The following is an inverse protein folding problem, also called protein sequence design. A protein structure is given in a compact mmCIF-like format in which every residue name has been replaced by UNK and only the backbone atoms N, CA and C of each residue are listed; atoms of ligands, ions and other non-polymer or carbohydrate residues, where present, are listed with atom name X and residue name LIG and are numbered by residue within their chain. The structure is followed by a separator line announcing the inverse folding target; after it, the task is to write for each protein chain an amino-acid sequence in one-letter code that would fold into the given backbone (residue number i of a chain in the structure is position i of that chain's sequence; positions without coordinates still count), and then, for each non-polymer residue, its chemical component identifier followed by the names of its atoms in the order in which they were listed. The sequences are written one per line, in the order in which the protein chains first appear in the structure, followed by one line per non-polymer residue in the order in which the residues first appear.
data_IF_149502911080
#
_entry.id   IF_149502911080
#
_cell.length_a   1.000
_cell.length_b   1.000
_cell.length_c   1.000
_cell.angle_alpha   90.00
_cell.angle_beta   90.00
_cell.angle_gamma   90.00
#
_symmetry.space_group_name_H-M   'P 1'
#
loop_
_entity.id
_entity.type
_entity.pdbx_description
1 polymer ?
#
# COMPACT_ATOMS: atom_id res chain seq x y z
N UNK A 1 -24.51 4.14 5.85
CA UNK A 1 -24.42 4.91 4.33
C UNK A 1 -24.08 6.04 4.41
N UNK A 2 -23.29 6.61 3.66
CA UNK A 2 -23.03 7.95 3.36
C UNK A 2 -23.75 8.88 2.35
N UNK A 3 -23.38 10.25 2.30
CA UNK A 3 -24.41 11.48 1.16
C UNK A 3 -23.31 11.52 0.39
N UNK A 4 -23.89 11.16 -1.02
CA UNK A 4 -22.18 11.42 -2.15
C UNK A 4 -23.14 12.80 -2.64
N UNK A 5 -22.13 13.46 -3.41
CA UNK A 5 -22.36 14.61 -4.65
C UNK A 5 -21.41 14.41 -5.88
N UNK A 6 -22.33 14.47 -6.81
CA UNK A 6 -21.93 14.15 -7.74
C UNK A 6 -21.75 15.96 -8.53
N UNK A 7 -21.68 17.15 -7.93
CA UNK A 7 -21.22 18.28 -8.55
C UNK A 7 -19.46 18.02 -7.83
N UNK A 8 -18.97 18.52 -9.03
CA UNK A 8 -17.05 18.28 -8.92
C UNK A 8 -16.79 19.50 -8.16
N UNK A 9 -17.33 20.86 -7.66
CA UNK A 9 -16.86 21.76 -6.75
C UNK A 9 -17.44 21.68 -5.44
N UNK A 10 -18.16 20.65 -5.18
CA UNK A 10 -18.83 20.64 -3.66
C UNK A 10 -17.89 19.71 -2.25
N UNK A 11 -17.91 19.84 -1.32
CA UNK A 11 -17.25 18.98 -0.50
C UNK A 11 -18.47 18.55 0.78
N UNK A 12 -19.48 18.17 0.39
CA UNK A 12 -20.60 18.01 1.61
C UNK A 12 -20.67 16.64 1.82
N UNK A 13 -19.91 15.87 0.30
CA UNK A 13 -19.98 14.11 0.61
C UNK A 13 -19.36 14.01 1.75
N UNK A 14 -20.16 12.76 2.37
CA UNK A 14 -19.67 12.23 3.12
C UNK A 14 -19.46 10.48 2.65
N UNK A 15 -17.98 9.71 2.93
CA UNK A 15 -18.44 8.74 2.98
C UNK A 15 -19.47 7.45 4.23
N UNK A 16 -19.79 8.09 5.27
CA UNK A 16 -20.27 7.63 6.03
C UNK A 16 -21.26 8.86 6.81
N UNK A 17 -22.65 8.12 7.41
CA UNK A 17 -23.05 9.20 8.40
C UNK A 17 -22.31 9.61 9.81
N UNK A 18 -21.29 8.88 10.17
CA UNK A 18 -20.42 8.84 11.03
C UNK A 18 -18.72 9.54 10.93
N UNK A 19 -18.64 9.58 9.39
CA UNK A 19 -17.64 10.43 9.19
C UNK A 19 -18.27 11.97 8.40
N UNK A 20 -17.15 12.77 9.16
CA UNK A 20 -17.11 14.00 8.70
C UNK A 20 -17.20 14.50 6.63
N UNK A 21 -17.75 14.95 6.47
CA UNK A 21 -17.62 15.77 5.12
C UNK A 21 -16.36 16.20 5.15
N UNK A 22 -16.29 16.02 3.45
CA UNK A 22 -14.49 17.10 3.50
C UNK A 22 -14.67 18.36 3.13
N UNK A 23 -15.57 19.06 3.38
CA UNK A 23 -15.68 20.26 4.34
C UNK A 23 -15.84 20.97 5.41
N UNK A 24 -15.56 19.79 5.98
CA UNK A 24 -15.54 19.67 7.88
C UNK A 24 -13.59 19.74 7.98
N UNK A 25 -12.95 19.89 8.91
CA UNK A 25 -11.95 19.73 8.70
C UNK A 25 -11.66 18.43 10.09
N UNK A 26 -10.56 17.28 9.70
CA UNK A 26 -10.29 16.01 10.12
C UNK A 26 -10.05 15.82 11.57
N UNK A 27 -10.62 16.09 12.58
CA UNK A 27 -10.04 15.93 13.84
C UNK A 27 -9.19 14.66 14.18
N UNK A 28 -7.73 14.73 14.07
CA UNK A 28 -6.80 13.88 14.23
C UNK A 28 -6.69 13.49 15.81
N UNK A 29 -7.48 14.33 16.70
CA UNK A 29 -7.15 13.77 17.78
C UNK A 29 -8.38 12.21 18.31
N UNK A 30 -9.44 12.70 18.01
CA UNK A 30 -10.87 11.91 17.50
C UNK A 30 -11.35 11.30 16.56
N UNK A 31 -11.05 11.12 15.74
CA UNK A 31 -11.78 10.16 13.74
C UNK A 31 -10.51 9.85 13.90
N UNK A 32 -11.08 8.48 13.62
CA UNK A 32 -10.64 7.40 13.22
C UNK A 32 -10.48 7.19 11.44
N UNK A 33 -9.03 6.64 11.42
CA UNK A 33 -8.68 6.26 9.46
C UNK A 33 -9.02 4.68 9.54
N UNK A 34 -9.83 4.20 8.73
CA UNK A 34 -10.76 3.15 8.07
C UNK A 34 -10.92 3.15 6.73
N UNK A 35 -9.31 2.32 6.14
CA UNK A 35 -9.43 2.55 5.14
C UNK A 35 -8.26 1.45 4.58
N UNK A 36 -8.31 1.56 2.76
CA UNK A 36 -7.72 0.17 2.61
C UNK A 36 -6.32 1.08 1.45
N UNK A 37 -5.71 0.32 0.97
CA UNK A 37 -4.77 0.68 -0.18
C UNK A 37 -5.54 0.41 -1.51
N UNK A 38 -4.98 1.06 -2.33
CA UNK A 38 -4.99 0.87 -3.65
C UNK A 38 -3.71 0.74 -4.48
N UNK A 39 -3.29 -0.49 -3.65
CA UNK A 39 -2.13 -1.00 -4.13
C UNK A 39 -2.56 -1.93 -5.03
N UNK A 40 -1.26 -2.28 -6.09
CA UNK A 40 -1.64 -2.97 -7.47
C UNK A 40 -1.95 -1.97 -8.67
N UNK A 41 -2.40 -1.01 -8.36
CA UNK A 41 -3.71 -0.22 -9.19
C UNK A 41 -2.00 0.79 -9.85
N UNK A 42 -1.22 2.06 -9.38
CA UNK A 42 -0.74 2.77 -10.23
C UNK A 42 1.07 2.32 -9.93
N UNK A 43 1.60 1.87 -9.06
CA UNK A 43 2.39 0.93 -8.64
C UNK A 43 2.63 -0.63 -8.39
N UNK A 44 2.75 -1.41 -10.07
CA UNK A 44 2.57 -2.73 -9.86
C UNK A 44 3.04 -3.72 -9.16
N UNK A 45 2.16 -4.34 -8.86
CA UNK A 45 2.64 -5.82 -7.76
C UNK A 45 2.37 -7.00 -8.37
N UNK A 46 2.99 -8.31 -8.68
CA UNK A 46 3.27 -9.53 -9.15
C UNK A 46 2.25 -10.02 -8.84
N UNK A 47 2.06 -9.89 -6.92
CA UNK A 47 1.27 -11.09 -6.50
C UNK A 47 -0.35 -10.11 -6.35
N UNK A 48 -0.46 -9.18 -6.62
CA UNK A 48 -1.65 -8.27 -6.28
C UNK A 48 -2.74 -8.33 -7.80
N UNK A 49 -1.45 -8.18 -8.90
CA UNK A 49 -2.48 -8.49 -10.62
C UNK A 49 -1.17 -9.62 -11.09
N UNK A 50 -1.23 -10.63 -10.52
CA UNK A 50 -0.13 -11.69 -11.28
C UNK A 50 -0.57 -12.12 -12.67
N UNK A 51 -1.90 -11.56 -13.23
CA UNK A 51 -2.08 -11.86 -14.64
C UNK A 51 -1.17 -11.27 -15.74
N UNK A 52 -1.11 -9.84 -15.48
CA UNK A 52 -0.20 -9.21 -15.99
C UNK A 52 1.10 -9.54 -16.57
N UNK A 53 2.03 -9.63 -15.19
CA UNK A 53 3.23 -10.70 -15.15
C UNK A 53 3.22 -12.02 -15.63
N UNK A 54 2.23 -12.78 -15.70
CA UNK A 54 2.15 -14.34 -16.24
C UNK A 54 2.39 -14.28 -17.77
N UNK A 55 1.88 -13.22 -18.49
CA UNK A 55 2.27 -12.99 -20.12
C UNK A 55 3.53 -13.00 -20.00
N UNK A 56 4.28 -12.67 -19.58
CA UNK A 56 5.88 -13.25 -19.82
C UNK A 56 6.88 -13.83 -18.77
N UNK A 57 6.07 -14.44 -18.74
CA UNK A 57 6.75 -15.35 -17.45
C UNK A 57 7.28 -16.51 -17.93
N UNK A 58 7.55 -16.79 -19.25
CA UNK A 58 8.60 -18.22 -19.47
C UNK A 58 9.63 -17.06 -20.35
N UNK A 59 9.44 -15.64 -20.58
CA UNK A 59 10.67 -14.94 -21.24
C UNK A 59 11.99 -14.93 -20.44
N UNK A 60 13.30 -15.62 -21.46
CA UNK A 60 14.48 -15.85 -21.54
C UNK A 60 15.25 -14.68 -22.14
N UNK A 61 16.12 -14.06 -21.15
CA UNK A 61 16.71 -14.77 -20.14
C UNK A 61 16.04 -14.71 -18.83
N UNK A 62 15.26 -13.64 -18.37
CA UNK A 62 14.43 -13.26 -17.41
C UNK A 62 12.90 -12.73 -17.54
N UNK A 63 12.12 -13.48 -16.71
CA UNK A 63 10.63 -12.74 -17.15
C UNK A 63 10.62 -11.42 -16.47
N UNK A 64 9.06 -11.33 -16.71
CA UNK A 64 9.04 -10.07 -16.09
C UNK A 64 8.68 -10.29 -14.33
N UNK A 65 9.15 -9.89 -13.37
CA UNK A 65 9.71 -10.37 -12.15
C UNK A 65 8.84 -8.81 -11.61
N UNK A 66 9.27 -7.26 -12.15
CA UNK A 66 8.79 -5.97 -11.58
C UNK A 66 8.00 -4.74 -12.89
N UNK A 67 8.02 -3.71 -12.36
CA UNK A 67 7.52 -2.99 -13.69
C UNK A 67 8.31 -2.90 -14.26
N UNK A 68 9.77 -3.06 -13.96
CA UNK A 68 10.89 -2.31 -14.93
C UNK A 68 10.59 -3.59 -16.15
N UNK A 69 11.08 -4.83 -15.33
CA UNK A 69 11.03 -5.40 -16.47
C UNK A 69 10.17 -6.19 -17.67
N UNK A 70 8.67 -5.84 -16.78
CA UNK A 70 7.54 -5.82 -17.56
C UNK A 70 7.43 -4.51 -18.40
N UNK A 71 7.74 -3.32 -18.17
CA UNK A 71 7.62 -2.45 -19.10
C UNK A 71 8.93 -2.58 -20.65
N UNK A 72 10.61 -2.66 -20.03
CA UNK A 72 11.08 -3.61 -20.98
C UNK A 72 10.36 -4.36 -22.25
N UNK A 73 9.75 -5.68 -21.29
CA UNK A 73 9.27 -6.76 -21.94
C UNK A 73 7.75 -6.29 -23.34
N UNK A 74 7.62 -5.26 -22.83
CA UNK A 74 5.97 -4.98 -23.27
C UNK A 74 6.42 -3.79 -24.40
N UNK A 75 7.14 -2.62 -24.13
CA UNK A 75 8.02 -2.44 -25.32
C UNK A 75 8.94 -2.72 -26.43
N UNK A 76 9.36 -4.55 -26.41
CA UNK A 76 10.11 -5.03 -26.93
C UNK A 76 9.33 -6.30 -27.33
N UNK A 77 7.78 -6.46 -27.44
CA UNK A 77 7.06 -7.15 -27.90
C UNK A 77 6.36 -6.48 -29.01
N UNK A 78 6.70 -6.72 -30.16
CA UNK A 78 6.67 -6.04 -31.50
C UNK A 78 5.34 -6.95 -32.33
N UNK A 79 4.30 -7.57 -31.83
CA UNK A 79 3.71 -7.47 -32.04
C UNK A 79 2.52 -7.03 -33.52
N UNK A 80 3.41 -7.56 -34.42
CA UNK A 80 3.32 -7.00 -35.83
C UNK A 80 2.68 -5.50 -36.25
N UNK A 81 2.43 -4.76 -34.72
CA UNK A 81 1.93 -3.35 -35.26
C UNK A 81 3.35 -2.44 -35.61
N UNK A 82 3.49 -1.38 -36.38
CA UNK A 82 4.02 -0.22 -36.43
C UNK A 82 4.42 0.77 -35.41
N UNK A 83 3.73 0.14 -34.27
CA UNK A 83 4.13 0.79 -32.91
C UNK A 83 5.30 1.30 -32.49
N UNK A 84 5.55 2.58 -31.36
CA UNK A 84 6.88 2.77 -30.95
C UNK A 84 6.87 2.01 -29.54
N UNK A 85 7.68 1.43 -29.20
CA UNK A 85 7.74 0.91 -27.36
C UNK A 85 6.80 1.45 -26.33
N UNK A 86 6.87 3.02 -26.51
CA UNK A 86 6.25 3.92 -25.66
C UNK A 86 4.48 3.54 -25.85
N UNK A 87 3.74 3.60 -27.40
CA UNK A 87 3.28 3.42 -27.59
C UNK A 87 1.88 1.92 -26.85
N UNK A 88 3.00 0.91 -27.00
CA UNK A 88 3.10 -0.64 -26.75
C UNK A 88 2.89 -0.64 -25.22
N UNK A 89 3.27 0.24 -24.61
CA UNK A 89 3.54 0.18 -23.22
C UNK A 89 2.41 0.89 -22.68
N UNK A 90 2.12 1.87 -23.50
CA UNK A 90 0.76 2.65 -22.87
C UNK A 90 -0.34 2.31 -23.20
N UNK A 91 -0.69 1.37 -24.42
CA UNK A 91 -1.60 0.83 -24.68
C UNK A 91 -2.15 -0.70 -24.03
N UNK A 92 -0.81 -1.04 -23.35
CA UNK A 92 -0.75 -2.18 -22.86
C UNK A 92 -1.38 -1.78 -21.10
N UNK A 93 -0.84 -0.86 -20.80
CA UNK A 93 -1.09 -0.12 -18.94
C UNK A 93 -2.66 0.02 -18.94
N UNK A 94 -2.88 0.61 -20.02
CA UNK A 94 -4.25 1.48 -20.17
C UNK A 94 -5.53 0.42 -20.25
N UNK A 95 -5.19 -0.37 -21.71
CA UNK A 95 -6.12 -1.24 -22.35
C UNK A 95 -6.26 -3.08 -20.66
N UNK A 96 -4.95 -2.95 -20.34
CA UNK A 96 -5.02 -4.61 -19.34
C UNK A 96 -4.93 -4.11 -18.02
N UNK A 97 -4.61 -2.76 -17.52
CA UNK A 97 -4.58 -2.71 -16.13
C UNK A 97 -5.55 -0.89 -15.81
N UNK A 98 -4.51 0.03 -16.01
CA UNK A 98 -5.25 1.41 -15.25
C UNK A 98 -6.52 1.65 -15.34
N UNK A 99 -7.31 1.45 -16.59
CA UNK A 99 -8.94 1.57 -16.97
C UNK A 99 -9.84 0.55 -16.60
N UNK A 100 -9.47 -0.53 -15.88
CA UNK A 100 -9.61 -1.62 -15.37
C UNK A 100 -9.58 -2.40 -13.68
N UNK A 101 -8.73 -1.83 -13.67
CA UNK A 101 -8.08 -2.74 -12.02
C UNK A 101 -9.01 -1.81 -11.40
N UNK A 102 -8.51 -0.39 -10.55
CA UNK A 102 -9.35 0.73 -10.16
C UNK A 102 -10.46 1.28 -11.19
N UNK A 103 -11.62 1.40 -10.35
CA UNK A 103 -12.47 2.09 -11.11
C UNK A 103 -13.60 3.14 -10.32
N UNK A 104 -14.47 3.62 -10.72
CA UNK A 104 -15.16 4.43 -10.17
C UNK A 104 -16.27 4.46 -9.07
N UNK A 105 -16.27 2.70 -9.43
CA UNK A 105 -17.28 1.69 -8.55
C UNK A 105 -17.00 1.29 -7.51
N UNK A 106 -15.07 1.02 -7.46
CA UNK A 106 -14.32 0.83 -6.06
C UNK A 106 -14.44 1.45 -5.49
N UNK A 107 -14.80 3.02 -5.49
CA UNK A 107 -14.53 4.18 -4.52
C UNK A 107 -15.95 4.18 -3.96
N UNK A 108 -17.00 3.41 -4.65
CA UNK A 108 -18.76 3.98 -4.33
C UNK A 108 -18.43 2.44 -3.44
N UNK A 109 -17.50 1.62 -3.76
CA UNK A 109 -18.16 0.06 -3.23
C UNK A 109 -17.00 0.41 -1.69
N UNK A 110 -16.01 1.06 -1.63
CA UNK A 110 -14.90 1.36 -0.74
C UNK A 110 -15.92 2.12 0.53
N UNK A 111 -16.57 3.15 -0.16
CA UNK A 111 -17.54 3.87 0.65
C UNK A 111 -18.18 3.32 1.65
N UNK A 112 -19.29 2.12 0.52
CA UNK A 112 -19.94 1.17 1.02
C UNK A 112 -19.77 0.20 1.87
N UNK A 113 -18.53 0.08 2.03
CA UNK A 113 -18.32 -1.22 3.09
C UNK A 113 -17.49 -0.48 4.05
N UNK A 114 -18.35 0.81 4.23
CA UNK A 114 -18.18 1.83 5.83
C UNK A 114 -16.72 2.60 6.14
N UNK A 115 -15.55 2.32 4.81
CA UNK A 115 -14.09 3.12 4.66
C UNK A 115 -14.52 4.63 4.61
N UNK A 116 -13.64 5.29 5.57
CA UNK A 116 -13.71 6.53 4.71
C UNK A 116 -12.53 6.97 3.87
N UNK A 117 -11.22 6.48 4.36
CA UNK A 117 -9.94 6.71 3.37
C UNK A 117 -9.46 5.89 2.89
N UNK A 118 -8.75 6.25 1.66
CA UNK A 118 -7.79 5.13 0.75
C UNK A 118 -6.24 5.79 1.11
N UNK A 119 -5.67 4.69 0.86
CA UNK A 119 -4.22 5.27 0.31
C UNK A 119 -3.99 4.92 -0.89
N UNK A 120 -3.19 5.61 -1.70
CA UNK A 120 -2.84 5.86 -3.14
C UNK A 120 -1.43 5.90 -3.00
N UNK A 121 -0.88 4.45 -3.59
CA UNK A 121 0.29 4.69 -4.12
C UNK A 121 0.81 4.84 -5.30
N UNK A 122 1.45 5.90 -5.45
CA UNK A 122 1.67 6.02 -6.51
C UNK A 122 3.50 6.28 -6.84
N UNK A 123 3.85 5.50 -8.03
CA UNK A 123 5.36 5.95 -8.29
C UNK A 123 5.77 7.23 -9.21
N UNK A 124 7.72 7.78 -8.85
CA UNK A 124 7.88 9.02 -9.29
C UNK A 124 7.78 8.94 -11.05
N UNK A 125 7.20 7.98 -11.96
CA UNK A 125 7.33 7.75 -13.11
C UNK A 125 5.90 8.44 -13.53
N UNK A 126 5.11 8.78 -12.49
CA UNK A 126 3.91 9.41 -12.53
C UNK A 126 4.06 11.06 -13.16
N UNK A 127 5.25 11.27 -12.31
CA UNK A 127 5.85 13.03 -12.65
C UNK A 127 7.15 12.83 -13.73
N UNK A 128 8.16 11.87 -13.82
CA UNK A 128 9.01 11.99 -15.08
C UNK A 128 9.54 10.79 -14.65
N UNK A 129 10.35 10.98 -15.99
CA UNK A 129 11.60 9.64 -15.80
C UNK A 129 13.04 10.35 -16.57
N UNK A 130 13.83 9.58 -15.88
CA UNK A 130 15.28 10.05 -16.89
C UNK A 130 15.80 8.79 -17.99
N UNK A 131 16.84 8.98 -19.05
CA UNK A 131 17.37 7.57 -19.86
C UNK A 131 17.54 6.89 -18.95
N UNK A 132 17.41 5.66 -20.30
CA UNK A 132 17.35 4.28 -19.18
C UNK A 132 16.34 3.96 -18.00
N UNK A 133 15.33 4.63 -17.64
CA UNK A 133 14.14 3.95 -17.02
C UNK A 133 13.28 3.88 -18.02
N UNK A 134 12.78 3.08 -17.82
CA UNK A 134 12.40 2.18 -19.16
C UNK A 134 10.51 2.13 -18.63
N UNK A 135 10.27 2.66 -17.46
CA UNK A 135 8.82 3.40 -16.80
C UNK A 135 7.90 3.97 -18.08
N UNK A 136 6.68 3.78 -17.93
CA UNK A 136 5.47 5.26 -18.46
C UNK A 136 5.10 6.40 -18.01
N UNK A 137 6.38 7.46 -18.40
CA UNK A 137 5.86 8.77 -17.85
C UNK A 137 4.71 9.00 -18.06
N UNK A 138 4.39 9.70 -16.81
CA UNK A 138 3.57 10.78 -16.46
C UNK A 138 1.67 10.15 -16.71
N UNK A 139 1.45 8.98 -17.31
CA UNK A 139 0.18 8.50 -17.68
C UNK A 139 -0.51 8.15 -16.06
N UNK A 140 0.44 7.67 -15.21
CA UNK A 140 -0.12 7.47 -14.32
C UNK A 140 -1.13 8.13 -13.27
N UNK A 141 0.10 9.80 -13.63
CA UNK A 141 -0.82 11.00 -12.36
C UNK A 141 -2.23 11.44 -13.12
N UNK A 142 -2.49 10.89 -14.66
CA UNK A 142 -4.48 11.03 -15.00
C UNK A 142 -5.15 10.58 -14.13
N UNK A 143 -4.47 9.30 -13.61
CA UNK A 143 -5.13 8.23 -12.66
C UNK A 143 -5.31 8.88 -11.02
N UNK A 144 -4.06 9.41 -10.83
CA UNK A 144 -3.76 10.08 -9.24
C UNK A 144 -5.14 11.34 -9.43
N UNK A 145 -5.37 11.69 -10.38
CA UNK A 145 -6.70 12.75 -10.96
C UNK A 145 -8.02 12.16 -10.39
N UNK A 146 -8.29 11.50 -11.72
CA UNK A 146 -9.04 10.47 -11.56
C UNK A 146 -9.54 10.07 -10.06
N UNK A 147 -8.83 9.47 -9.18
CA UNK A 147 -9.14 9.14 -8.07
C UNK A 147 -9.36 10.20 -6.80
N UNK A 148 -8.86 11.57 -7.00
CA UNK A 148 -9.34 12.48 -6.60
C UNK A 148 -10.95 13.07 -6.97
N UNK A 149 -11.25 13.32 -8.19
CA UNK A 149 -12.38 13.19 -8.18
C UNK A 149 -13.09 12.18 -7.69
N UNK A 150 -13.27 11.35 -7.84
CA UNK A 150 -13.75 9.97 -7.02
C UNK A 150 -13.92 9.74 -5.52
N UNK A 151 -12.51 10.43 -5.15
CA UNK A 151 -12.78 10.19 -3.54
C UNK A 151 -13.43 11.62 -2.90
N UNK A 152 -13.41 13.42 -3.79
CA UNK A 152 -14.63 13.98 -3.77
C UNK A 152 -16.00 13.71 -3.81
N UNK A 153 -16.41 13.03 -4.68
CA UNK A 153 -17.60 12.32 -5.03
C UNK A 153 -18.34 11.28 -3.75
N UNK A 154 -17.32 10.60 -3.42
CA UNK A 154 -17.63 9.86 -2.56
C UNK A 154 -17.60 9.87 -0.80
N UNK A 155 -16.98 11.43 -0.82
CA UNK A 155 -17.23 11.52 0.69
C UNK A 155 -15.30 11.20 1.29
N UNK A 156 -14.39 10.48 0.49
CA UNK A 156 -13.26 9.14 0.69
C UNK A 156 -12.32 10.85 1.17
N UNK A 157 -11.27 10.52 1.99
CA UNK A 157 -10.13 11.04 2.28
C UNK A 157 -8.80 10.39 1.43
N UNK A 158 -7.77 11.37 0.90
CA UNK A 158 -6.83 10.50 0.95
C UNK A 158 -4.99 10.72 1.60
N UNK A 159 -4.48 9.15 1.66
CA UNK A 159 -3.51 9.58 1.85
C UNK A 159 -2.58 9.25 0.65
N UNK A 160 -1.48 10.40 0.20
CA UNK A 160 -1.12 10.28 -1.27
C UNK A 160 -0.03 9.61 -0.86
N UNK A 161 0.55 8.44 -1.38
CA UNK A 161 1.71 7.85 -1.15
C UNK A 161 3.03 7.83 -2.25
N UNK A 162 4.11 8.28 -2.04
CA UNK A 162 5.44 8.31 -3.16
C UNK A 162 5.52 7.05 -2.41
N UNK A 163 5.10 5.60 -3.31
CA UNK A 163 5.56 4.18 -2.94
C UNK A 163 6.93 4.30 -3.61
N UNK A 164 7.60 4.26 -4.88
CA UNK A 164 8.28 4.38 -5.55
C UNK A 164 9.52 5.48 -5.74
N UNK A 165 10.69 5.09 -5.37
CA UNK A 165 11.68 6.46 -5.34
C UNK A 165 12.54 5.98 -6.58
N UNK A 166 13.29 7.33 -7.15
CA UNK A 166 14.36 7.15 -8.28
C UNK A 166 15.60 5.92 -7.66
N UNK A 167 15.94 5.37 -8.78
CA UNK A 167 16.80 4.23 -8.20
C UNK A 167 16.56 2.92 -6.77
N UNK A 168 15.13 2.84 -6.64
CA UNK A 168 14.28 1.96 -5.52
C UNK A 168 15.21 2.60 -4.28
N UNK A 169 14.28 2.39 -3.66
CA UNK A 169 14.41 3.01 -2.00
C UNK A 169 14.65 1.47 -0.81
N UNK A 170 14.30 0.70 -1.55
CA UNK A 170 13.97 -0.88 -0.81
C UNK A 170 14.85 -1.85 -1.29
N UNK A 171 15.00 -2.41 -2.87
CA UNK A 171 15.33 -3.04 -3.86
C UNK A 171 14.18 -4.15 -3.75
N UNK A 172 12.84 -3.64 -3.79
CA UNK A 172 11.75 -4.72 -3.66
C UNK A 172 11.28 -4.31 -4.75
N UNK A 173 10.29 -5.23 -5.47
CA UNK A 173 9.84 -5.45 -6.80
C UNK A 173 8.66 -4.10 -6.61
N UNK A 174 8.04 -4.01 -5.57
CA UNK A 174 7.22 -2.72 -5.41
C UNK A 174 7.39 -1.18 -4.88
N UNK A 175 8.72 -0.97 -5.03
CA UNK A 175 9.48 -0.37 -6.00
C UNK A 175 9.85 0.20 -7.25
N UNK A 176 9.38 -0.45 -7.70
CA UNK A 176 9.28 -0.49 -9.17
C UNK A 176 10.27 -1.26 -9.99
N UNK A 177 11.67 -1.53 -9.07
CA UNK A 177 12.72 -2.24 -9.62
C UNK A 177 13.09 -3.47 -8.30
N UNK A 178 13.05 -4.44 -8.60
CA UNK A 178 13.89 -5.72 -7.84
C UNK A 178 15.39 -5.50 -7.70
N UNK A 179 16.34 -5.68 -6.99
CA UNK A 179 17.87 -5.93 -7.38
C UNK A 179 18.25 -4.54 -5.91
N UNK A 180 19.55 -4.16 -6.46
CA UNK A 180 20.22 -3.55 -5.28
C UNK A 180 19.48 -1.96 -5.04
N UNK A 181 19.54 -1.27 -3.54
CA UNK A 181 19.15 -0.49 -3.28
C UNK A 181 19.78 0.86 -4.31
N UNK A 182 19.37 1.58 -5.08
CA UNK A 182 20.15 2.64 -5.66
C UNK A 182 19.89 4.66 -4.84
N UNK A 183 19.06 4.33 -4.27
CA UNK A 183 18.88 5.86 -3.19
C UNK A 183 19.38 5.34 -1.87
N UNK A 184 20.41 6.37 -2.14
CA UNK A 184 21.24 7.19 -0.80
C UNK A 184 22.75 6.22 -1.17
N UNK A 185 22.48 5.07 -1.87
CA UNK A 185 23.25 4.07 -1.80
C UNK A 185 24.35 3.60 -2.88
N UNK A 186 23.80 4.44 -4.15
CA UNK A 186 24.61 4.11 -5.45
C UNK A 186 25.59 5.10 -5.76
N UNK A 187 26.42 5.51 -6.59
CA UNK A 187 26.96 6.76 -7.27
C UNK A 187 26.12 7.72 -7.54
N UNK A 188 24.46 8.05 -7.76
CA UNK A 188 23.63 8.84 -7.96
C UNK A 188 22.54 8.57 -6.89
N UNK A 189 22.96 8.18 -5.67
CA UNK A 189 21.91 7.90 -4.73
C UNK A 189 21.87 9.41 -4.38
N UNK A 190 22.80 10.33 -3.93
CA UNK A 190 22.29 11.72 -3.40
C UNK A 190 21.39 12.87 -4.86
N UNK A 191 21.85 12.43 -6.11
CA UNK A 191 20.95 12.55 -6.80
C UNK A 191 19.24 12.49 -7.23
N UNK A 192 19.17 10.77 -7.02
CA UNK A 192 17.76 10.25 -7.18
C UNK A 192 17.15 10.63 -5.35
N UNK A 193 17.85 11.09 -4.26
CA UNK A 193 17.34 11.83 -3.15
C UNK A 193 16.90 13.43 -3.24
N UNK A 194 17.47 13.59 -4.34
CA UNK A 194 17.72 15.45 -4.56
C UNK A 194 16.25 15.21 -5.27
N UNK A 195 16.15 14.27 -6.48
CA UNK A 195 14.87 14.20 -7.34
C UNK A 195 14.15 13.93 -6.74
N UNK A 196 13.65 13.00 -5.78
CA UNK A 196 12.54 12.82 -4.59
C UNK A 196 12.21 13.57 -3.66
N UNK A 197 13.11 15.02 -3.57
CA UNK A 197 13.12 16.07 -2.67
C UNK A 197 12.44 17.23 -3.58
N UNK A 198 12.59 17.01 -4.84
CA UNK A 198 12.15 18.13 -5.89
C UNK A 198 10.36 17.63 -5.92
N UNK A 199 10.23 16.33 -6.17
CA UNK A 199 8.68 15.97 -6.33
C UNK A 199 8.54 16.29 -5.36
N UNK A 200 8.51 15.67 -3.91
CA UNK A 200 8.29 16.42 -2.46
C UNK A 200 7.36 17.94 -2.63
N UNK A 201 8.19 18.90 -2.61
CA UNK A 201 7.73 20.28 -2.99
C UNK A 201 6.97 20.36 -3.96
N UNK A 202 7.13 19.55 -5.68
CA UNK A 202 5.89 19.95 -6.39
C UNK A 202 4.45 19.11 -5.79
N UNK A 203 4.98 18.30 -5.43
CA UNK A 203 3.56 17.23 -4.21
C UNK A 203 3.28 17.91 -3.22
N UNK A 204 3.92 18.95 -2.64
CA UNK A 204 3.49 20.00 -1.90
C UNK A 204 2.49 21.00 -2.06
N UNK A 205 3.02 21.33 -3.35
CA UNK A 205 2.35 22.89 -4.12
C UNK A 205 0.92 22.27 -4.73
N UNK A 206 1.30 21.02 -5.14
CA UNK A 206 0.04 20.24 -5.46
C UNK A 206 -1.27 20.11 -4.30
N UNK A 207 -0.76 19.63 -3.18
CA UNK A 207 -1.48 19.43 -1.97
C UNK A 207 -2.24 20.86 -1.32
N UNK A 208 -2.04 21.90 -1.80
CA UNK A 208 -2.76 23.30 -0.88
C UNK A 208 -3.39 23.84 -1.86
N UNK A 209 -3.63 22.91 -3.73
CA UNK A 209 -4.44 23.81 -4.46
C UNK A 209 -6.12 23.33 -4.45
N UNK A 210 -6.89 24.28 -4.16
CA UNK A 210 -8.39 24.16 -3.72
C UNK A 210 -9.12 22.76 -4.63
N UNK A 211 -9.61 22.36 -4.17
CA UNK A 211 -10.28 21.12 -4.81
C UNK A 211 -9.09 19.88 -4.14
N UNK A 212 -7.66 20.13 -4.15
CA UNK A 212 -7.34 19.10 -3.68
C UNK A 212 -7.11 19.11 -1.90
N UNK A 213 -6.81 20.14 -1.35
CA UNK A 213 -6.17 20.46 0.38
C UNK A 213 -7.77 19.46 0.76
N UNK A 214 -8.91 19.47 0.20
CA UNK A 214 -9.81 19.01 0.90
C UNK A 214 -9.56 17.52 0.87
N UNK A 215 -9.39 17.08 0.01
CA UNK A 215 -9.48 15.12 -0.61
C UNK A 215 -8.44 15.27 -0.05
N UNK A 216 -7.16 15.75 -0.09
CA UNK A 216 -5.60 14.64 0.43
C UNK A 216 -5.25 15.36 1.65
N UNK A 217 -5.79 14.68 2.80
CA UNK A 217 -5.51 15.01 4.33
C UNK A 217 -3.77 14.65 4.65
N UNK A 218 -3.32 13.39 4.15
CA UNK A 218 -1.99 13.21 4.13
C UNK A 218 -0.99 12.96 2.69
N UNK A 219 0.07 13.24 2.86
CA UNK A 219 1.30 12.80 2.25
C UNK A 219 2.34 11.99 2.93
N UNK A 220 2.64 10.39 2.10
CA UNK A 220 3.41 9.79 2.67
C UNK A 220 4.88 9.98 1.74
N UNK A 221 5.90 10.60 2.37
CA UNK A 221 6.89 10.99 1.65
C UNK A 221 8.18 9.85 0.66
N UNK A 222 7.87 9.09 1.44
CA UNK A 222 8.80 7.47 0.91
C UNK A 222 8.00 6.37 1.46
N UNK A 223 7.61 4.78 0.76
CA UNK A 223 7.61 4.08 1.18
C UNK A 223 8.54 2.81 1.69
N UNK A 224 8.65 2.64 2.68
CA UNK A 224 9.36 1.67 3.06
C UNK A 224 10.70 1.40 2.85
N UNK A 225 11.91 2.63 3.42
CA UNK A 225 13.07 3.02 3.40
C UNK A 225 13.96 1.66 4.13
N UNK A 226 14.25 0.87 4.10
CA UNK A 226 15.21 -0.32 4.93
C UNK A 226 16.62 0.44 5.99
N UNK A 227 15.75 1.53 6.63
CA UNK A 227 17.04 1.69 7.70
C UNK A 227 18.00 1.14 8.04
N UNK A 228 18.62 0.28 8.15
CA UNK A 228 19.80 -0.69 8.41
C UNK A 228 20.69 -0.58 7.07
N UNK A 229 20.04 -0.96 5.94
CA UNK A 229 20.73 -1.13 4.72
C UNK A 229 21.19 0.32 3.98
N UNK A 230 20.17 1.40 4.35
CA UNK A 230 20.51 2.85 3.82
C UNK A 230 21.40 3.62 4.77
N UNK A 231 20.88 3.23 6.45
CA UNK A 231 22.23 3.88 7.40
C UNK A 231 20.95 5.08 7.57
N UNK A 232 21.35 4.68 9.36
CA UNK A 232 19.90 6.01 9.86
C UNK A 232 20.26 7.38 9.69
N UNK A 233 21.34 7.87 9.49
CA UNK A 233 22.00 9.28 9.56
C UNK A 233 21.29 10.00 8.26
N UNK A 234 21.51 8.68 6.96
CA UNK A 234 21.29 8.98 5.71
C UNK A 234 20.00 9.55 5.71
N UNK A 235 18.89 8.04 5.78
CA UNK A 235 17.68 8.22 6.18
C UNK A 235 16.95 8.96 7.11
N UNK A 236 17.47 9.96 8.29
CA UNK A 236 16.80 10.50 9.14
C UNK A 236 17.12 12.13 8.53
N UNK A 237 18.32 12.15 7.98
CA UNK A 237 18.23 13.88 7.08
C UNK A 237 18.14 13.87 6.49
N UNK A 238 17.38 12.92 5.10
CA UNK A 238 16.78 13.19 4.18
C UNK A 238 15.25 13.25 4.74
N UNK A 239 14.44 12.24 5.95
CA UNK A 239 13.30 13.17 6.24
C UNK A 239 13.52 14.33 6.59
N UNK A 240 14.09 14.59 7.51
CA UNK A 240 14.48 16.32 8.09
C UNK A 240 14.40 17.52 7.02
N UNK A 241 14.82 16.89 5.66
CA UNK A 241 15.34 17.81 4.55
C UNK A 241 13.30 17.88 3.72
N UNK A 242 13.02 16.74 3.54
CA UNK A 242 12.04 16.65 3.34
C UNK A 242 10.52 17.51 4.25
N UNK A 243 10.75 17.63 5.11
CA UNK A 243 9.71 18.07 6.26
C UNK A 243 10.09 19.79 6.08
N UNK A 244 11.43 20.08 5.94
CA UNK A 244 11.98 21.33 5.56
C UNK A 244 10.99 22.14 4.26
N UNK A 245 11.34 20.87 3.34
CA UNK A 245 10.86 21.68 1.82
C UNK A 245 9.24 21.41 1.81
N UNK A 246 8.34 20.64 2.54
CA UNK A 246 7.62 20.99 2.26
C UNK A 246 6.67 21.58 3.20
N UNK A 247 7.34 22.19 4.38
CA UNK A 247 6.86 23.17 5.31
C UNK A 247 7.07 24.41 4.52
N UNK A 248 8.32 24.79 3.99
CA UNK A 248 7.92 25.83 3.21
C UNK A 248 7.39 26.35 2.10
N UNK A 249 6.65 25.27 1.56
CA UNK A 249 5.69 25.22 0.24
C UNK A 249 4.76 25.63 1.18
N UNK A 250 4.42 24.78 2.26
CA UNK A 250 2.79 24.77 2.51
C UNK A 250 2.32 25.80 3.91
N UNK A 251 3.13 25.87 5.03
CA UNK A 251 3.08 26.89 5.53
C UNK A 251 3.03 25.98 7.05
N UNK A 252 2.71 26.65 8.32
CA UNK A 252 2.85 25.93 9.78
C UNK A 252 1.64 25.79 9.93
N UNK A 253 1.14 24.64 10.44
CA UNK A 253 -0.17 24.73 11.32
C UNK A 253 -1.31 24.41 10.59
N UNK A 254 -2.59 24.09 11.49
CA UNK A 254 -3.49 23.40 11.36
C UNK A 254 -4.64 24.72 9.82
N UNK A 255 -4.93 23.71 8.80
CA UNK A 255 -5.17 24.57 7.57
C UNK A 255 -4.15 24.60 6.56
N UNK A 256 -2.64 24.16 6.98
CA UNK A 256 -1.77 24.50 6.05
C UNK A 256 -1.25 23.51 5.42
N UNK A 257 -1.85 22.70 4.23
CA UNK A 257 -1.46 21.56 3.82
C UNK A 257 -1.30 20.24 4.42
N UNK A 258 -1.35 18.87 4.01
CA UNK A 258 -1.55 17.89 4.27
C UNK A 258 -0.58 17.67 5.75
N UNK A 259 -1.04 16.57 6.77
CA UNK A 259 -0.23 15.50 7.84
C UNK A 259 0.97 15.10 7.00
N UNK A 260 1.95 15.33 7.06
CA UNK A 260 2.90 14.61 6.31
C UNK A 260 3.31 13.02 7.04
N UNK A 261 3.57 12.36 6.51
CA UNK A 261 3.71 10.93 6.55
C UNK A 261 5.08 9.84 6.66
N UNK A 262 5.24 9.43 7.16
CA UNK A 262 6.98 8.72 7.74
C UNK A 262 6.75 7.68 7.60
N UNK A 263 7.03 6.39 6.58
CA UNK A 263 7.04 5.07 6.81
C UNK A 263 8.37 5.07 7.56
N UNK A 264 8.65 4.28 8.88
CA UNK A 264 9.63 3.88 9.80
C UNK A 264 8.82 2.85 10.87
N UNK A 265 9.76 1.86 11.10
CA UNK A 265 9.23 1.15 12.43
C UNK A 265 9.11 1.57 13.60
N UNK A 266 8.29 1.58 14.64
CA UNK A 266 7.78 2.39 16.31
C UNK A 266 8.94 2.59 17.05
N UNK A 267 10.10 1.49 16.83
CA UNK A 267 11.28 1.54 17.92
C UNK A 267 11.91 2.96 17.62
N UNK A 268 12.10 3.55 16.23
CA UNK A 268 12.47 4.88 16.03
C UNK A 268 12.10 5.92 16.27
N UNK A 269 10.70 5.83 17.21
CA UNK A 269 9.83 6.77 17.91
C UNK A 269 11.07 7.29 18.92
N UNK A 270 11.58 6.41 19.62
CA UNK A 270 12.60 6.36 20.99
C UNK A 270 13.57 7.41 21.01
N UNK A 271 14.31 7.42 19.40
CA UNK A 271 15.00 9.05 19.02
C UNK A 271 14.33 10.10 18.87
N UNK A 272 12.87 10.55 19.26
CA UNK A 272 11.61 11.27 19.10
C UNK A 272 12.16 12.78 17.43
N UNK A 273 12.92 12.19 17.08
CA UNK A 273 13.66 12.70 15.81
C UNK A 273 13.03 13.86 15.06
N UNK A 274 12.03 13.52 14.76
CA UNK A 274 10.92 14.50 14.48
C UNK A 274 9.66 14.80 15.47
N UNK A 275 9.48 14.45 16.54
CA UNK A 275 8.58 14.30 17.61
C UNK A 275 8.44 16.12 17.95
N UNK A 276 7.07 16.67 18.29
CA UNK A 276 6.66 17.94 17.97
C UNK A 276 7.16 18.65 16.80
N UNK A 277 7.22 18.37 15.94
CA UNK A 277 6.98 18.69 14.76
C UNK A 277 5.68 18.62 13.83
N UNK A 278 5.26 20.08 13.20
CA UNK A 278 4.07 20.10 12.89
C UNK A 278 3.31 19.55 11.90
N UNK A 279 2.52 18.52 12.68
CA UNK A 279 1.50 17.84 11.48
C UNK A 279 2.36 16.54 10.93
N UNK A 280 2.92 16.10 12.00
CA UNK A 280 3.68 14.48 11.46
C UNK A 280 2.83 13.40 12.06
N UNK A 281 2.50 12.33 10.85
CA UNK A 281 2.67 11.23 11.31
C UNK A 281 3.49 9.99 10.94
N UNK A 282 3.31 8.65 11.89
CA UNK A 282 4.11 8.18 11.69
C UNK A 282 3.62 6.51 11.13
N UNK A 283 4.18 6.05 9.73
CA UNK A 283 3.46 4.99 9.54
C UNK A 283 4.68 3.82 10.08
N UNK A 284 3.66 2.56 10.78
CA UNK A 284 4.04 1.50 10.60
C UNK A 284 3.40 0.03 9.86
N UNK A 285 4.11 -0.79 8.98
CA UNK A 285 3.66 -1.78 8.38
C UNK A 285 3.57 -3.02 9.15
N UNK A 286 3.04 -3.78 9.43
CA UNK A 286 2.72 -5.14 10.69
C UNK A 286 2.15 -6.06 9.70
N UNK A 287 2.35 -6.73 9.94
CA UNK A 287 2.59 -8.04 9.17
C UNK A 287 2.99 -9.41 10.02
N UNK A 288 2.15 -10.59 9.35
CA UNK A 288 2.65 -11.45 10.29
C UNK A 288 3.52 -13.06 9.62
N UNK A 289 3.08 -12.38 7.88
CA UNK A 289 3.30 -13.49 6.65
C UNK A 289 4.82 -13.28 6.78
N UNK A 290 5.70 -12.42 6.91
CA UNK A 290 7.36 -12.50 6.72
C UNK A 290 7.93 -12.77 8.47
N UNK A 291 7.13 -13.37 8.97
CA UNK A 291 7.91 -14.25 10.44
C UNK A 291 8.72 -15.01 10.20
N UNK A 292 9.88 -15.46 10.78
CA UNK A 292 10.83 -16.54 10.75
C UNK A 292 10.12 -17.80 10.82
N UNK A 293 10.23 -18.36 10.04
CA UNK A 293 9.85 -20.13 10.04
C UNK A 293 9.27 -20.56 10.96
N UNK A 294 9.95 -20.60 12.56
CA UNK A 294 9.68 -20.99 13.85
C UNK A 294 8.57 -20.70 14.39
N UNK A 295 8.06 -19.01 13.62
CA UNK A 295 6.79 -18.24 14.17
C UNK A 295 5.89 -18.33 13.40
N UNK A 296 5.48 -18.80 12.36
CA UNK A 296 4.55 -19.45 11.59
C UNK A 296 3.84 -20.38 12.16
N UNK A 297 2.81 -19.71 13.12
CA UNK A 297 1.51 -20.65 13.85
C UNK A 297 0.20 -20.45 13.32
N UNK A 298 -0.34 -21.42 13.52
CA UNK A 298 -1.88 -20.77 12.94
C UNK A 298 -2.84 -19.95 13.44
N UNK A 299 -3.62 -19.62 12.76
CA UNK A 299 -4.76 -18.40 13.03
C UNK A 299 -5.05 -18.34 14.57
N UNK A 300 -5.39 -19.25 15.63
CA UNK A 300 -5.53 -19.51 16.86
C UNK A 300 -4.45 -18.50 17.61
N UNK A 301 -2.77 -18.91 17.57
CA UNK A 301 -1.70 -18.27 17.94
C UNK A 301 -1.25 -16.86 17.80
N UNK A 302 -2.21 -16.88 16.58
CA UNK A 302 -1.53 -15.22 16.10
C UNK A 302 -2.94 -14.13 16.57
N UNK A 303 -4.24 -14.60 17.04
CA UNK A 303 -5.36 -13.75 17.31
C UNK A 303 -5.01 -12.13 17.84
N UNK A 304 -4.61 -12.90 19.27
CA UNK A 304 -4.55 -12.11 20.44
C UNK A 304 -3.28 -10.99 20.52
N UNK A 305 -2.44 -11.71 19.28
CA UNK A 305 -1.14 -11.00 18.89
C UNK A 305 -0.90 -9.45 19.14
N UNK A 306 -1.72 -8.75 17.83
CA UNK A 306 -2.27 -7.66 18.08
C UNK A 306 -2.12 -7.06 19.55
N UNK A 307 -3.28 -6.97 19.92
CA UNK A 307 -3.38 -6.49 21.11
C UNK A 307 -2.57 -6.43 21.77
N UNK A 308 -1.50 -7.52 22.16
CA UNK A 308 -0.81 -7.50 23.02
C UNK A 308 0.47 -7.16 22.84
N UNK A 309 0.72 -7.41 21.62
CA UNK A 309 2.08 -6.67 20.97
C UNK A 309 1.98 -5.74 20.39
N UNK A 310 1.18 -4.97 20.23
CA UNK A 310 1.13 -3.58 18.79
C UNK A 310 0.35 -3.04 19.43
N UNK A 311 -0.91 -3.10 20.32
CA UNK A 311 -1.70 -1.86 21.04
C UNK A 311 -1.04 -1.14 21.71
N UNK A 312 -0.21 -1.57 22.62
CA UNK A 312 0.66 -0.39 23.17
C UNK A 312 1.86 0.54 22.61
N UNK A 313 2.25 0.10 21.50
CA UNK A 313 3.54 0.54 20.59
C UNK A 313 2.41 2.10 19.67
N UNK A 314 1.47 1.93 19.46
CA UNK A 314 0.32 2.77 19.00
C UNK A 314 0.03 3.81 19.93
N UNK A 315 -0.55 3.26 21.13
CA UNK A 315 -0.75 4.35 21.97
C UNK A 315 0.20 4.76 22.39
N UNK A 316 1.62 4.64 22.35
CA UNK A 316 2.87 5.53 22.88
C UNK A 316 3.24 6.24 22.02
N UNK A 317 2.63 6.27 20.42
CA UNK A 317 3.56 6.89 19.75
C UNK A 317 2.26 8.16 19.75
N UNK A 318 0.55 7.70 19.55
CA UNK A 318 0.22 8.67 20.19
C UNK A 318 0.05 9.87 20.65
N UNK A 319 0.64 9.24 21.91
CA UNK A 319 0.71 10.30 23.21
C UNK A 319 2.13 10.84 23.16
N UNK A 320 3.31 10.48 22.62
CA UNK A 320 4.64 10.90 22.72
C UNK A 320 4.88 11.44 21.73
N UNK A 321 4.41 11.28 20.37
CA UNK A 321 5.06 11.60 19.27
C UNK A 321 4.27 11.98 18.02
N UNK A 322 2.88 11.90 17.67
CA UNK A 322 2.18 12.22 16.83
C UNK A 322 1.35 11.31 16.65
N UNK A 323 0.37 11.43 14.87
CA UNK A 323 -0.30 10.46 14.98
C UNK A 323 0.10 9.37 14.42
N UNK A 324 -0.10 7.67 14.94
CA UNK A 324 0.48 6.69 14.12
C UNK A 324 -0.46 6.28 13.15
N UNK A 325 0.03 5.51 12.10
CA UNK A 325 -1.18 4.86 11.28
C UNK A 325 -0.23 3.72 11.27
N UNK A 326 -1.11 2.44 10.68
CA UNK A 326 -0.85 1.04 10.37
C UNK A 326 -1.21 1.65 8.48
N UNK A 327 -0.13 1.78 8.06
CA UNK A 327 -0.28 2.35 7.26
C UNK A 327 -0.38 0.56 5.71
N UNK A 328 -0.13 -0.37 6.17
CA UNK A 328 -0.31 -1.48 5.13
C UNK A 328 0.09 -2.70 6.61
N UNK A 329 -1.13 -3.39 6.68
CA UNK A 329 -1.00 -4.97 7.32
C UNK A 329 -2.20 -5.35 6.71
N UNK A 330 -2.55 -6.73 6.56
CA UNK A 330 -3.51 -7.63 5.39
C UNK A 330 -3.66 -9.09 6.96
N UNK A 331 -4.51 -9.68 6.52
CA UNK A 331 -4.81 -11.51 7.33
C UNK A 331 -4.06 -12.68 7.22
N UNK A 332 -3.19 -12.17 6.11
CA UNK A 332 -2.03 -12.80 5.90
C UNK A 332 -0.76 -13.78 7.43
N UNK A 333 -1.22 -14.84 7.69
CA UNK A 333 0.05 -15.12 8.87
C UNK A 333 0.92 -15.82 8.27
N UNK A 334 1.03 -16.01 6.95
CA UNK A 334 2.12 -16.93 6.38
C UNK A 334 1.90 -16.57 4.96
N UNK A 335 3.09 -16.77 4.32
CA UNK A 335 3.95 -16.13 2.69
C UNK A 335 3.25 -17.06 1.81
N UNK A 336 2.34 -17.51 1.55
CA UNK A 336 2.06 -18.79 0.65
C UNK A 336 1.54 -18.23 -0.63
N UNK A 337 0.99 -16.69 -0.44
CA UNK A 337 0.67 -16.07 -1.93
C UNK A 337 1.37 -16.10 -3.02
N UNK A 338 0.73 -16.63 -3.65
CA UNK A 338 1.53 -16.24 -5.12
C UNK A 338 2.23 -15.21 -6.25
N UNK A 339 3.41 -15.25 -5.97
CA UNK A 339 4.40 -14.43 -6.26
C UNK A 339 4.29 -13.20 -5.29
N UNK A 340 4.19 -13.33 -3.62
CA UNK A 340 4.23 -12.58 -2.45
C UNK A 340 5.32 -12.51 -2.47
N UNK A 341 6.02 -13.71 -2.06
CA UNK A 341 7.66 -13.09 -2.17
C UNK A 341 8.88 -12.48 -3.23
N UNK A 342 8.26 -12.65 -4.01
CA UNK A 342 8.87 -12.44 -5.65
C UNK A 342 8.29 -13.28 -7.09
N UNK A 343 8.28 -13.21 -8.36
CA UNK A 343 8.02 -14.18 -9.01
C UNK A 343 9.57 -14.83 -9.04
N UNK A 344 9.19 -15.92 -9.64
CA UNK A 344 10.21 -17.12 -9.16
C UNK A 344 10.27 -17.15 -7.94
N UNK A 345 9.88 -17.00 -7.04
CA UNK A 345 10.38 -17.23 -5.55
C UNK A 345 9.59 -17.80 -5.17
N UNK A 346 9.78 -19.22 -3.86
CA UNK A 346 8.65 -19.95 -3.24
C UNK A 346 8.35 -18.93 -2.04
N UNK A 347 7.89 -19.92 -1.11
CA UNK A 347 7.05 -19.25 -0.12
C UNK A 347 8.40 -20.19 1.21
N UNK A 348 8.38 -19.46 3.09
CA UNK A 348 9.03 -19.68 3.83
C UNK A 348 8.31 -21.15 4.51
N UNK A 349 6.99 -21.42 4.65
CA UNK A 349 6.18 -22.42 4.80
C UNK A 349 6.52 -23.82 4.44
N UNK A 350 6.51 -23.78 2.83
CA UNK A 350 6.88 -25.07 2.37
C UNK A 350 8.56 -24.83 2.29
N UNK A 351 9.27 -23.90 2.46
CA UNK A 351 10.84 -24.61 2.17
C UNK A 351 11.45 -24.26 1.09
N UNK A 352 10.39 -23.44 0.26
CA UNK A 352 10.82 -23.36 -1.37
C UNK A 352 11.28 -21.88 -1.61
N UNK A 353 11.36 -20.87 -0.20
CA UNK A 353 12.15 -19.55 -0.43
C UNK A 353 13.71 -19.68 -0.43
N UNK A 354 14.45 -18.57 -0.93
CA UNK A 354 15.73 -18.37 -0.97
C UNK A 354 16.20 -18.65 0.29
N UNK A 355 17.21 -19.60 0.20
CA UNK A 355 17.93 -20.16 1.66
C UNK A 355 17.31 -20.75 3.03
N UNK A 356 16.09 -21.04 2.33
CA UNK A 356 15.41 -22.11 2.64
C UNK A 356 15.57 -23.65 2.32
N UNK A 357 15.78 -24.56 3.35
CA UNK A 357 15.75 -25.88 3.15
C UNK A 357 14.86 -27.26 3.08
N UNK A 358 13.82 -26.51 4.05
CA UNK A 358 13.19 -27.65 4.44
C UNK A 358 11.91 -27.04 4.95
N UNK A 359 10.39 -27.65 4.67
CA UNK A 359 9.25 -26.94 5.46
C UNK A 359 8.72 -27.10 6.73
N UNK A 360 8.94 -25.66 7.33
CA UNK A 360 8.24 -25.74 8.23
C UNK A 360 6.94 -25.17 9.10
N UNK A 361 6.39 -26.90 8.77
CA UNK A 361 4.51 -26.34 9.35
C UNK A 361 4.92 -26.44 10.56
N UNK A 362 3.90 -25.79 11.21
CA UNK A 362 3.19 -25.46 12.66
C UNK A 362 2.42 -26.63 12.60
N UNK A 363 2.58 -27.36 14.35
CA UNK A 363 1.80 -28.81 14.26
C UNK A 363 0.16 -28.19 13.88
N UNK A 364 -0.54 -27.04 13.96
CA UNK A 364 -1.44 -26.40 13.29
C UNK A 364 -1.87 -26.29 11.95
N UNK A 365 -0.62 -27.02 11.00
CA UNK A 365 -1.03 -26.31 9.53
C UNK A 365 -1.82 -27.60 9.39
N UNK A 366 -2.43 -26.79 8.11
CA UNK A 366 -3.68 -28.03 7.06
C UNK A 366 -3.21 -28.99 6.44
N UNK A 367 -3.97 -29.45 5.86
CA UNK A 367 -3.15 -30.29 5.45
C UNK A 367 -3.12 -29.73 3.61
N UNK A 368 -2.03 -29.68 2.63
CA UNK A 368 -1.93 -29.41 1.13
C UNK A 368 -1.84 -27.40 1.87
N UNK A 369 -0.85 -27.66 2.97
CA UNK A 369 -0.52 -26.36 3.22
C UNK A 369 -0.56 -24.72 2.77
N UNK A 370 0.09 -24.65 1.44
CA UNK A 370 -0.47 -23.07 0.72
C UNK A 370 -1.54 -23.22 -0.03
N UNK A 371 -1.62 -24.54 -0.27
CA UNK A 371 -2.70 -24.78 -1.28
C UNK A 371 -4.49 -24.28 -0.63
N UNK A 372 -4.38 -24.82 1.09
CA UNK A 372 -5.61 -24.60 1.53
C UNK A 372 -5.51 -22.62 1.65
N UNK A 373 -4.58 -22.00 1.71
CA UNK A 373 -4.51 -20.55 2.27
C UNK A 373 -4.86 -19.75 0.43
N UNK A 374 -4.72 -20.37 -0.04
CA UNK A 374 -4.75 -19.67 -1.80
C UNK A 374 -6.17 -20.34 -1.81
N UNK A 375 -6.99 -21.52 -1.47
CA UNK A 375 -7.95 -21.70 -1.70
C UNK A 375 -9.26 -21.23 -0.80
N UNK A 376 -10.04 -19.73 -0.75
CA UNK A 376 -10.27 -19.57 0.01
C UNK A 376 -12.04 -20.55 -0.05
N UNK A 377 -12.75 -20.89 -0.80
CA UNK A 377 -13.63 -21.83 -1.26
C UNK A 377 -13.50 -23.44 -0.21
N UNK A 378 -12.42 -23.80 0.26
CA UNK A 378 -11.86 -24.74 1.53
C UNK A 378 -11.93 -24.10 3.01
N UNK A 379 -12.50 -22.76 3.03
CA UNK A 379 -12.38 -22.26 4.02
C UNK A 379 -13.92 -22.34 4.97
N UNK A 380 -13.93 -23.32 6.15
CA UNK A 380 -15.14 -23.30 6.93
C UNK A 380 -15.38 -21.88 8.14
N UNK A 381 -17.15 -21.91 8.18
CA UNK A 381 -17.37 -20.71 9.03
C UNK A 381 -16.06 -20.81 10.14
N UNK A 382 -15.79 -21.44 11.24
CA UNK A 382 -14.72 -21.05 12.22
C UNK A 382 -13.44 -20.73 11.92
N UNK A 383 -12.86 -21.02 10.63
CA UNK A 383 -11.34 -20.56 10.00
C UNK A 383 -12.15 -19.34 9.35
N UNK A 384 -13.16 -19.07 9.22
CA UNK A 384 -14.02 -17.24 8.72
C UNK A 384 -13.77 -16.48 9.85
N UNK A 385 -14.38 -17.03 11.27
CA UNK A 385 -14.69 -16.21 12.40
C UNK A 385 -13.25 -15.67 12.68
N UNK A 386 -12.30 -16.96 12.79
CA UNK A 386 -10.79 -17.02 13.49
C UNK A 386 -10.18 -15.58 12.86
N UNK A 387 -10.43 -15.64 11.57
CA UNK A 387 -9.75 -14.73 10.74
C UNK A 387 -10.23 -13.36 10.84
N UNK A 388 -12.01 -13.50 11.08
CA UNK A 388 -12.93 -11.99 11.69
C UNK A 388 -12.38 -11.19 12.94
N UNK A 389 -12.16 -12.76 13.74
CA UNK A 389 -11.47 -12.07 15.02
C UNK A 389 -10.43 -11.14 15.01
N UNK A 390 -9.13 -12.22 14.14
CA UNK A 390 -7.81 -11.64 13.86
C UNK A 390 -8.15 -9.96 13.24
N UNK A 391 -8.61 -9.80 12.25
CA UNK A 391 -9.18 -8.39 11.73
C UNK A 391 -9.28 -7.71 12.60
N UNK A 392 -10.26 -7.90 13.45
CA UNK A 392 -11.15 -6.97 14.73
C UNK A 392 -9.99 -6.44 15.55
N UNK A 393 -8.56 -7.48 16.00
CA UNK A 393 -7.97 -7.58 16.88
C UNK A 393 -6.49 -6.42 16.14
N UNK A 394 -6.25 -6.50 14.84
CA UNK A 394 -5.51 -5.78 14.17
C UNK A 394 -6.28 -4.52 13.87
N UNK A 395 -7.34 -4.31 13.34
CA UNK A 395 -8.23 -2.23 13.76
C UNK A 395 -8.19 -2.00 15.10
N UNK A 396 -8.52 -2.89 15.77
CA UNK A 396 -8.29 -1.65 16.97
C UNK A 396 -7.59 -1.44 17.85
N UNK A 397 -6.54 -2.26 17.33
CA UNK A 397 -5.12 -1.98 17.61
C UNK A 397 -4.55 -0.77 17.66
N UNK A 398 -4.67 -0.48 16.01
CA UNK A 398 -3.92 -0.10 15.06
C UNK A 398 -4.82 1.20 15.11
N UNK A 399 -5.92 1.47 15.84
CA UNK A 399 -6.67 2.43 15.50
C UNK A 399 -6.56 3.48 14.25
N UNK A 400 -5.99 4.10 13.56
CA UNK A 400 -5.95 4.34 12.32
C UNK A 400 -4.95 3.19 11.48
N UNK A 401 -5.35 2.92 10.54
CA UNK A 401 -5.28 2.00 9.42
C UNK A 401 -5.98 1.62 8.28
N UNK A 402 -5.00 1.32 7.09
CA UNK A 402 -5.30 1.13 6.00
C UNK A 402 -4.84 -0.25 5.40
N UNK A 403 -5.60 -1.14 5.35
CA UNK A 403 -5.80 -2.66 5.39
C UNK A 403 -4.80 -2.93 3.54
N UNK A 404 -4.00 -3.66 3.52
CA UNK A 404 -3.34 -3.78 2.14
C UNK A 404 -4.05 -5.17 1.41
N UNK A 405 -4.48 -5.21 0.18
CA UNK A 405 -5.30 -4.23 -0.41
C UNK A 405 -6.41 -4.11 -0.69
N UNK A 406 -7.34 -3.09 -1.30
CA UNK A 406 -8.55 -3.35 -1.56
C UNK A 406 -9.15 -4.71 -2.17
N UNK A 407 -8.02 -5.23 -3.02
CA UNK A 407 -8.58 -6.15 -4.04
C UNK A 407 -7.48 -6.60 -4.95
N UNK A 408 -7.20 -7.82 -4.94
CA UNK A 408 -6.32 -8.49 -5.85
C UNK A 408 -7.07 -9.10 -7.36
N UNK A 409 -6.27 -9.50 -7.83
CA UNK A 409 -6.80 -10.46 -9.45
C UNK A 409 -6.49 -11.55 -9.37
N UNK A 410 -6.99 -12.50 -10.25
CA UNK A 410 -7.12 -13.68 -9.95
C UNK A 410 -5.69 -14.12 -11.18
N UNK A 411 -4.97 -14.70 -11.02
CA UNK A 411 -3.94 -15.75 -11.44
C UNK A 411 -4.32 -15.98 -13.12
N UNK A 412 -3.75 -16.10 -14.14
CA UNK A 412 -4.52 -16.26 -15.10
C UNK A 412 -3.86 -18.09 -15.51
N UNK A 413 -2.68 -18.48 -14.88
CA UNK A 413 -1.86 -19.80 -14.31
C UNK A 413 -2.47 -21.11 -13.35
N UNK A 414 -2.76 -20.16 -12.60
CA UNK A 414 -2.84 -20.83 -10.64
C UNK A 414 -4.36 -20.12 -10.54
N UNK A 415 -5.07 -21.64 -10.30
CA UNK A 415 -6.65 -21.12 -9.95
C UNK A 415 -7.23 -19.90 -10.36
N UNK A 416 -7.56 -19.90 -11.89
CA UNK A 416 -8.07 -19.35 -12.20
C UNK A 416 -9.28 -18.42 -11.99
N UNK A 417 -10.14 -19.27 -11.35
CA UNK A 417 -11.41 -18.92 -11.28
C UNK A 417 -11.42 -18.06 -9.76
N UNK A 418 -10.57 -17.91 -8.79
CA UNK A 418 -10.53 -17.52 -7.73
C UNK A 418 -9.45 -16.42 -7.78
N UNK A 419 -10.05 -15.10 -7.10
CA UNK A 419 -9.01 -14.38 -6.21
C UNK A 419 -7.58 -14.72 -6.15
N UNK A 420 -6.64 -14.41 -6.15
CA UNK A 420 -5.63 -14.67 -6.01
C UNK A 420 -5.39 -14.45 -4.68
N UNK A 421 -4.10 -14.92 -3.84
CA UNK A 421 -4.17 -14.13 -2.03
C UNK A 421 -4.79 -13.92 -1.73
N UNK A 422 -6.27 -14.62 -1.00
CA UNK A 422 -7.28 -14.03 -0.42
C UNK A 422 -7.14 -13.03 0.63
N UNK A 423 -6.01 -13.60 1.32
CA UNK A 423 -5.66 -12.77 2.93
C UNK A 423 -5.14 -11.03 2.67
N UNK A 424 -5.37 -11.18 1.34
CA UNK A 424 -4.87 -9.85 1.18
C UNK A 424 -5.20 -9.47 0.06
N UNK A 425 -6.87 -9.25 0.41
CA UNK A 425 -8.38 -9.05 -0.69
C UNK A 425 -9.05 -8.27 0.38
N UNK A 426 -9.15 -7.21 0.76
CA UNK A 426 -10.01 -6.72 1.46
C UNK A 426 -11.31 -6.97 1.42
N UNK A 427 -11.69 -6.17 -0.50
CA UNK A 427 -13.43 -6.52 -0.84
C UNK A 427 -13.76 -8.16 -0.66
N UNK A 428 -12.58 -8.49 -0.96
CA UNK A 428 -13.01 -10.53 -1.24
C UNK A 428 -13.33 -10.69 0.46
N UNK A 429 -12.37 -9.70 1.44
CA UNK A 429 -12.95 -10.51 3.05
C UNK A 429 -14.42 -10.47 3.30
N UNK A 430 -14.80 -8.86 2.99
CA UNK A 430 -15.82 -8.90 3.51
C UNK A 430 -17.09 -9.11 2.58
N UNK A 431 -16.61 -9.76 1.22
CA UNK A 431 -18.12 -10.40 0.52
C UNK A 431 -18.29 -12.16 1.33
N UNK A 432 -17.14 -12.52 1.38
CA UNK A 432 -16.54 -13.75 1.83
C UNK A 432 -17.46 -14.14 3.41
N UNK A 433 -16.58 -12.85 4.29
CA UNK A 433 -17.83 -13.03 5.46
C UNK A 433 -15.94 -12.96 6.43
N UNK A 434 -14.81 -13.33 6.36
CA UNK A 434 -13.73 -13.37 7.13
C UNK A 434 -13.03 -11.43 7.60
N UNK A 435 -13.68 -10.61 6.66
CA UNK A 435 -13.63 -9.36 7.39
C UNK A 435 -14.68 -8.66 7.71
N UNK A 436 -14.85 -7.90 8.83
CA UNK A 436 -16.19 -7.65 9.29
C UNK A 436 -17.18 -6.43 8.39
N UNK A 437 -18.09 -6.61 8.01
CA UNK A 437 -18.95 -5.39 7.18
C UNK A 437 -19.05 -3.96 7.54
N UNK A 438 -18.92 -3.93 9.04
CA UNK A 438 -18.82 -2.80 9.52
C UNK A 438 -17.75 -2.53 10.52
N UNK A 439 -16.82 -1.65 9.69
CA UNK A 439 -14.89 -1.75 10.71
C UNK A 439 -15.25 -1.14 11.87
N UNK A 440 -16.02 -1.04 12.06
CA UNK A 440 -16.72 -0.81 14.17
C UNK A 440 -16.83 -1.27 14.96
N UNK A 441 -16.86 -2.29 14.18
CA UNK A 441 -17.52 -3.93 15.13
C UNK A 441 -15.80 -4.12 15.59
N UNK A 442 -15.11 -3.89 15.11
CA UNK A 442 -13.45 -3.71 15.78
C UNK A 442 -13.36 -3.37 17.11
N UNK A 443 -14.02 -1.88 17.43
CA UNK A 443 -13.55 -0.95 18.08
C UNK A 443 -13.76 -1.73 19.60
N UNK A 444 -12.90 -1.36 20.70
CA UNK A 444 -13.26 -1.80 21.77
C UNK A 444 -13.34 -3.55 21.86
N UNK A 445 -12.18 -4.08 20.74
CA UNK A 445 -11.86 -5.64 21.03
C UNK A 445 -10.55 -5.74 21.66
N UNK A 446 -9.68 -5.03 21.50
CA UNK A 446 -8.57 -5.00 22.78
C UNK A 446 -9.26 -3.92 23.53
#
# INVERSE_FOLDING_TARGET
GGTFDADPFSYDARAQRFTKPLSEPWDWETDRIRGVNLGGWLSLEPFITPSLFERYLDHVPEPARDEWSLSELVRADKGLDGSTGTERLERFLRTEHYDRFITEDDFAEIAAAGLNWIRLPFPFWAIETWPGEPFLEKVAWEYVLKAIEWARKYGLRINLDLHSLPGSQNGWNHSGKLGPIGFLQSAMGLANAQRTLDYLAALAVFCTRDGVRQVVGMLSVANEVPLLQVGQVAVKSFYAEAYERIRNVTGYGAGNGPVRCSVAPFAFTKTRWIAGLDRVALDSHRYMAFLAPQQLDGIEDHLMKPCLKWAADFNRTFSTFGIPVSGEFSLAINDCGRFLNNVAEGNRLEGTFPNESHPQFPPSAPVGTCEFWERYDLWDEDMKSSLRDFARAQMDAFQNWFYWTWKTTPSSRHFPHLEANPLWSYSLGVREGWIPRDPRDADGFC
#
